data_IF_789451389457
#
_entry.id   IF_789451389457
#
_cell.length_a   1.000
_cell.length_b   1.000
_cell.length_c   1.000
_cell.angle_alpha   90.00
_cell.angle_beta   90.00
_cell.angle_gamma   90.00
#
_symmetry.space_group_name_H-M   'P 1'
#
loop_
_entity.id
_entity.type
_entity.pdbx_description
1 polymer ?
#
# COMPACT_ATOMS: atom_id res chain seq x y z
N UNK A 1 52.27 -54.50 22.34
CA UNK A 1 52.22 -53.06 22.47
C UNK A 1 50.71 -52.57 22.19
N UNK A 2 49.83 -51.90 22.89
CA UNK A 2 48.55 -51.40 23.08
C UNK A 2 48.54 -49.99 22.22
N UNK A 3 47.67 -49.98 20.89
CA UNK A 3 47.33 -48.94 19.72
C UNK A 3 46.25 -49.11 19.34
N UNK A 4 44.86 -49.62 20.14
CA UNK A 4 43.80 -49.99 19.42
C UNK A 4 42.68 -49.31 20.38
N UNK A 5 43.07 -48.21 20.79
CA UNK A 5 41.47 -47.66 22.16
C UNK A 5 41.51 -46.34 21.69
N UNK A 6 41.76 -45.60 19.93
CA UNK A 6 41.58 -44.07 20.48
C UNK A 6 40.79 -44.10 19.07
N UNK A 7 40.48 -44.38 18.24
CA UNK A 7 39.21 -44.77 17.38
C UNK A 7 37.88 -44.72 17.67
N UNK A 8 37.91 -45.79 18.49
CA UNK A 8 36.36 -45.92 19.40
C UNK A 8 35.39 -44.69 20.01
N UNK A 9 36.97 -43.42 20.37
CA UNK A 9 36.33 -42.69 21.37
C UNK A 9 35.63 -41.59 20.58
N UNK A 10 36.53 -41.38 19.30
CA UNK A 10 36.63 -40.63 18.52
C UNK A 10 34.68 -40.78 17.94
N UNK A 11 34.35 -42.03 17.26
CA UNK A 11 33.01 -42.27 16.98
C UNK A 11 32.10 -41.82 17.50
N UNK A 12 32.41 -42.36 19.06
CA UNK A 12 30.97 -41.94 20.05
C UNK A 12 30.80 -40.54 20.57
N UNK A 13 32.11 -39.67 20.12
CA UNK A 13 31.97 -38.33 20.32
C UNK A 13 31.21 -37.96 19.59
N UNK A 14 31.38 -38.28 18.36
CA UNK A 14 30.80 -37.49 17.32
C UNK A 14 29.25 -37.57 17.14
N UNK A 15 28.90 -39.19 17.71
CA UNK A 15 27.16 -39.14 17.69
C UNK A 15 27.29 -38.50 19.04
N UNK A 16 27.43 -38.13 20.15
CA UNK A 16 26.79 -37.20 21.21
C UNK A 16 26.54 -35.62 20.43
N UNK A 17 27.68 -35.51 19.85
CA UNK A 17 27.65 -34.00 19.26
C UNK A 17 26.64 -33.71 18.58
N UNK A 18 26.23 -34.95 17.37
CA UNK A 18 25.18 -35.09 16.53
C UNK A 18 24.02 -34.89 17.22
N UNK A 19 23.41 -35.63 17.92
CA UNK A 19 22.55 -35.47 18.81
C UNK A 19 22.17 -33.83 19.45
N UNK A 20 23.43 -33.36 20.29
CA UNK A 20 23.14 -32.02 21.08
C UNK A 20 23.25 -30.96 19.61
N UNK A 21 23.10 -31.32 18.76
CA UNK A 21 22.84 -30.07 17.58
C UNK A 21 21.60 -29.82 16.99
N UNK A 22 20.79 -31.07 17.12
CA UNK A 22 19.48 -31.02 16.56
C UNK A 22 18.35 -30.55 17.23
N UNK A 23 18.71 -29.74 18.50
CA UNK A 23 18.01 -29.53 19.86
C UNK A 23 17.76 -27.79 19.76
N UNK A 24 18.29 -26.96 19.04
CA UNK A 24 18.05 -26.05 19.14
C UNK A 24 17.59 -25.03 18.07
N UNK A 25 16.82 -25.94 17.15
CA UNK A 25 15.94 -25.23 15.99
C UNK A 25 14.29 -24.58 16.30
N UNK A 26 14.01 -25.66 17.36
CA UNK A 26 12.38 -25.86 16.88
C UNK A 26 11.67 -25.06 18.00
N UNK A 27 11.94 -24.23 18.58
CA UNK A 27 10.87 -22.96 19.75
C UNK A 27 10.80 -21.78 19.39
N UNK A 28 10.75 -21.48 18.44
CA UNK A 28 10.16 -19.81 18.11
C UNK A 28 9.25 -19.62 19.04
N UNK A 29 8.99 -18.92 19.41
CA UNK A 29 7.13 -18.54 20.69
C UNK A 29 6.23 -18.24 19.24
N UNK A 30 5.33 -19.03 19.07
CA UNK A 30 4.11 -18.58 18.41
C UNK A 30 2.80 -18.30 18.83
N UNK A 31 2.41 -17.14 18.26
CA UNK A 31 1.12 -16.45 19.03
C UNK A 31 -0.41 -16.83 18.22
N UNK A 32 -1.20 -17.88 18.58
CA UNK A 32 -2.17 -17.92 17.56
C UNK A 32 -3.07 -16.36 17.25
N UNK A 33 -3.52 -16.02 16.49
CA UNK A 33 -3.97 -15.06 15.45
C UNK A 33 -4.85 -15.86 14.72
N UNK A 34 -6.09 -14.91 14.57
CA UNK A 34 -7.19 -15.51 13.88
C UNK A 34 -7.74 -13.81 13.39
N UNK A 35 -7.91 -14.37 11.97
CA UNK A 35 -8.61 -13.09 11.14
C UNK A 35 -9.63 -13.42 10.38
N UNK A 36 -10.16 -12.40 10.72
CA UNK A 36 -11.97 -12.99 10.54
C UNK A 36 -11.91 -12.12 9.06
N UNK A 37 -12.57 -12.52 7.66
CA UNK A 37 -13.01 -11.94 6.60
C UNK A 37 -14.51 -11.37 6.32
N UNK A 38 -14.81 -10.53 6.30
CA UNK A 38 -16.10 -10.22 5.97
C UNK A 38 -16.50 -9.27 4.72
N UNK A 39 -17.43 -9.41 4.14
CA UNK A 39 -17.64 -7.93 3.22
C UNK A 39 -18.29 -6.54 4.17
N UNK A 40 -17.82 -5.86 3.65
CA UNK A 40 -17.99 -4.58 4.56
C UNK A 40 -19.19 -4.10 4.18
N UNK A 41 -20.14 -4.72 3.33
CA UNK A 41 -21.35 -4.57 2.80
C UNK A 41 -22.20 -4.65 3.61
N UNK A 42 -22.69 -6.22 3.06
CA UNK A 42 -23.52 -7.37 3.90
C UNK A 42 -22.92 -7.88 5.40
N UNK A 43 -21.99 -7.39 5.99
CA UNK A 43 -21.69 -7.88 6.78
C UNK A 43 -21.72 -9.33 6.86
N UNK A 44 -21.59 -10.20 5.95
CA UNK A 44 -21.21 -11.54 5.49
C UNK A 44 -19.77 -12.35 5.79
N UNK A 45 -19.46 -13.27 6.25
CA UNK A 45 -18.53 -13.48 6.19
C UNK A 45 -17.72 -14.23 4.75
N UNK A 46 -16.62 -14.35 4.19
CA UNK A 46 -16.13 -14.22 2.97
C UNK A 46 -14.96 -15.33 2.69
N UNK A 47 -15.79 -16.95 2.71
CA UNK A 47 -15.35 -17.87 2.58
C UNK A 47 -14.26 -17.81 1.02
N UNK A 48 -13.23 -19.10 1.17
CA UNK A 48 -11.94 -18.82 0.28
C UNK A 48 -11.07 -17.70 0.36
N UNK A 49 -11.29 -16.40 1.26
CA UNK A 49 -10.42 -15.49 0.67
C UNK A 49 -8.91 -15.52 1.46
N UNK A 50 -7.84 -15.67 0.46
CA UNK A 50 -6.46 -15.82 0.48
C UNK A 50 -5.91 -14.66 1.37
N UNK A 51 -5.68 -14.95 2.83
CA UNK A 51 -5.32 -14.24 3.61
C UNK A 51 -4.09 -14.25 3.68
N UNK A 52 -2.59 -13.26 3.05
CA UNK A 52 -1.32 -13.06 3.45
C UNK A 52 -0.74 -12.17 4.16
N UNK A 53 -0.20 -12.84 5.67
CA UNK A 53 0.13 -11.80 6.77
C UNK A 53 1.74 -11.99 6.40
N UNK A 54 2.40 -10.71 6.79
CA UNK A 54 3.51 -10.32 6.50
C UNK A 54 4.16 -9.11 7.22
N UNK A 55 5.67 -9.29 7.48
CA UNK A 55 6.02 -8.48 8.44
C UNK A 55 7.13 -7.01 7.36
N UNK A 56 7.05 -5.91 8.35
CA UNK A 56 7.86 -5.06 7.36
C UNK A 56 9.46 -5.26 8.30
N UNK A 57 10.83 -5.32 6.87
CA UNK A 57 12.18 -5.72 7.89
C UNK A 57 12.61 -6.35 7.02
N UNK A 58 14.14 -6.91 6.79
CA UNK A 58 14.96 -7.39 6.16
C UNK A 58 14.94 -8.72 5.72
N UNK A 59 14.07 -9.94 6.53
CA UNK A 59 13.54 -10.61 6.40
C UNK A 59 12.62 -11.39 6.36
N UNK A 60 11.71 -10.01 5.73
CA UNK A 60 9.82 -10.12 5.18
C UNK A 60 9.81 -11.79 4.67
N UNK A 61 10.25 -11.60 3.79
CA UNK A 61 9.59 -12.85 2.69
C UNK A 61 9.85 -14.43 3.31
N UNK A 62 10.90 -14.39 3.90
CA UNK A 62 11.27 -15.69 4.43
C UNK A 62 10.08 -15.93 5.75
N UNK A 63 9.47 -15.06 5.98
CA UNK A 63 8.10 -15.12 7.26
C UNK A 63 7.08 -14.62 6.89
N UNK A 64 7.01 -14.80 5.79
CA UNK A 64 5.13 -14.56 4.98
C UNK A 64 4.09 -15.81 4.99
N UNK A 65 3.40 -15.85 5.79
CA UNK A 65 1.85 -16.93 5.86
C UNK A 65 1.09 -16.47 4.84
N UNK A 66 0.41 -17.45 3.98
CA UNK A 66 -0.36 -17.47 3.32
C UNK A 66 -1.69 -18.45 3.33
N UNK A 67 -2.47 -18.14 3.87
CA UNK A 67 -3.60 -18.84 4.17
C UNK A 67 -4.69 -18.55 3.45
N UNK A 68 -5.61 -19.89 3.57
CA UNK A 68 -6.97 -19.50 2.80
C UNK A 68 -7.94 -19.61 3.87
N UNK A 69 -9.07 -18.53 4.13
CA UNK A 69 -10.10 -18.13 5.20
C UNK A 69 -11.53 -19.68 4.97
N UNK A 70 -11.69 -20.03 5.76
CA UNK A 70 -12.71 -21.40 6.17
C UNK A 70 -13.96 -20.92 5.29
N UNK A 71 -14.92 -21.80 5.62
CA UNK A 71 -16.59 -21.31 5.02
C UNK A 71 -16.92 -20.53 6.66
N UNK A 72 -17.02 -20.14 7.18
CA UNK A 72 -16.95 -18.96 8.42
C UNK A 72 -16.03 -17.22 7.95
N UNK A 73 -15.47 -17.55 7.40
CA UNK A 73 -14.32 -16.49 6.75
C UNK A 73 -13.44 -16.29 7.68
N UNK A 74 -12.95 -17.01 8.21
CA UNK A 74 -12.25 -17.20 9.37
C UNK A 74 -11.10 -18.15 8.90
N UNK A 75 -9.32 -17.50 8.79
CA UNK A 75 -7.90 -18.24 8.82
C UNK A 75 -7.35 -18.09 10.49
N UNK A 76 -6.56 -19.05 10.56
CA UNK A 76 -5.68 -19.32 11.85
C UNK A 76 -4.48 -19.26 11.39
N UNK A 77 -4.32 -18.26 12.43
CA UNK A 77 -2.12 -18.52 11.88
C UNK A 77 -1.40 -18.37 12.93
N UNK A 78 -0.37 -18.50 12.91
CA UNK A 78 0.69 -18.39 14.08
C UNK A 78 1.53 -17.55 14.18
N UNK A 79 2.23 -15.88 14.83
CA UNK A 79 3.00 -15.69 14.39
C UNK A 79 3.85 -15.32 15.49
N UNK A 80 5.24 -15.67 14.95
CA UNK A 80 6.21 -15.17 16.21
C UNK A 80 5.94 -13.67 16.11
N UNK A 81 6.87 -13.15 17.94
CA UNK A 81 7.08 -11.67 17.92
C UNK A 81 7.01 -10.99 16.86
N UNK A 82 6.69 -9.91 16.55
CA UNK A 82 6.63 -8.75 15.73
C UNK A 82 7.95 -7.87 15.65
N UNK A 83 8.86 -7.64 14.73
CA UNK A 83 9.99 -6.56 15.01
C UNK A 83 9.20 -5.43 14.56
N UNK A 84 10.48 -4.30 15.25
CA UNK A 84 9.70 -2.66 15.73
C UNK A 84 8.76 -2.31 13.94
N UNK A 85 9.08 -2.93 12.98
CA UNK A 85 8.21 -2.47 11.93
C UNK A 85 6.82 -2.73 11.21
N UNK A 86 6.63 -3.91 12.75
CA UNK A 86 5.47 -4.23 13.03
C UNK A 86 4.71 -5.47 11.64
N UNK A 87 2.98 -5.75 11.74
CA UNK A 87 2.71 -6.54 10.70
C UNK A 87 1.65 -6.31 9.92
N UNK A 88 1.61 -6.42 8.72
CA UNK A 88 0.65 -6.36 7.73
C UNK A 88 -0.36 -7.62 7.17
N UNK A 89 -1.06 -7.41 7.40
CA UNK A 89 -2.35 -8.83 6.63
C UNK A 89 -3.18 -7.80 5.56
N UNK A 90 -2.89 -8.70 4.54
CA UNK A 90 -3.73 -8.57 2.92
C UNK A 90 -4.54 -9.78 2.91
N UNK A 91 -5.33 -9.17 2.40
CA UNK A 91 -6.62 -10.28 1.95
C UNK A 91 -7.34 -10.21 0.09
N UNK A 92 -7.11 -10.61 -0.21
CA UNK A 92 -7.48 -11.27 -1.56
C UNK A 92 -8.56 -12.05 -1.78
N UNK A 93 -9.90 -11.80 -2.46
CA UNK A 93 -10.37 -12.74 -2.78
C UNK A 93 -11.51 -12.44 -3.99
N UNK A 94 -12.03 -13.62 -4.57
CA UNK A 94 -12.82 -13.38 -5.85
C UNK A 94 -13.66 -12.24 -5.94
N UNK A 95 -13.87 -11.65 -7.11
CA UNK A 95 -14.92 -10.85 -6.91
C UNK A 95 -14.62 -9.54 -6.44
N UNK A 96 -13.81 -9.70 -5.03
CA UNK A 96 -13.39 -8.37 -4.29
C UNK A 96 -12.20 -7.79 -4.55
N UNK A 97 -12.11 -6.46 -3.52
CA UNK A 97 -10.94 -5.22 -4.00
C UNK A 97 -10.02 -6.15 -2.95
N UNK A 98 -8.38 -6.36 -3.35
CA UNK A 98 -7.63 -6.53 -2.66
C UNK A 98 -7.33 -5.00 -1.52
N UNK A 99 -7.14 -5.91 -0.27
CA UNK A 99 -7.48 -4.57 0.92
C UNK A 99 -6.02 -5.35 2.07
N UNK A 100 -5.49 -4.42 2.90
CA UNK A 100 -4.32 -3.73 3.50
C UNK A 100 -4.55 -3.41 4.90
N UNK A 101 -4.29 -4.16 5.44
CA UNK A 101 -4.61 -3.54 6.76
C UNK A 101 -3.32 -3.50 7.95
N UNK A 102 -2.76 -2.63 8.52
CA UNK A 102 -2.07 -2.90 9.70
C UNK A 102 -3.16 -3.42 10.51
N UNK A 103 -2.03 -4.66 11.71
CA UNK A 103 -2.37 -4.87 13.42
C UNK A 103 -2.66 -3.53 13.81
N UNK A 104 -3.76 -3.76 14.62
CA UNK A 104 -3.79 -2.90 15.62
C UNK A 104 -2.72 -2.83 16.44
N UNK A 105 -2.59 -1.79 17.34
CA UNK A 105 -1.47 -2.10 17.96
C UNK A 105 -1.34 -3.10 19.42
N UNK A 106 -2.65 -3.07 19.86
CA UNK A 106 -2.72 -4.02 21.27
C UNK A 106 -2.40 -5.08 20.69
N UNK A 107 -2.83 -6.02 19.55
CA UNK A 107 -2.58 -6.73 18.98
C UNK A 107 -1.03 -7.28 18.33
N UNK A 108 -0.34 -6.04 18.33
CA UNK A 108 1.30 -6.17 18.16
C UNK A 108 1.60 -6.16 19.20
N UNK A 109 1.24 -5.46 20.55
CA UNK A 109 1.81 -5.41 21.95
C UNK A 109 1.68 -6.83 22.49
N UNK A 110 0.27 -7.53 22.29
CA UNK A 110 0.28 -8.75 22.47
C UNK A 110 0.96 -9.82 21.98
N UNK A 111 1.61 -9.50 20.79
CA UNK A 111 2.32 -10.34 20.38
C UNK A 111 3.51 -10.69 20.40
N UNK A 112 3.56 -9.08 20.98
CA UNK A 112 5.48 -8.44 21.34
C UNK A 112 5.74 -9.19 22.85
N UNK A 113 4.23 -9.43 23.65
CA UNK A 113 4.48 -10.35 24.98
C UNK A 113 5.14 -11.25 24.96
N UNK A 114 4.75 -12.32 23.91
CA UNK A 114 5.61 -13.43 23.92
C UNK A 114 7.47 -13.87 23.52
N UNK A 115 7.17 -14.48 25.30
CA UNK A 115 8.92 -15.04 24.80
C UNK A 115 9.19 -16.04 24.82
N UNK A 116 10.32 -16.36 24.66
CA UNK A 116 10.57 -17.99 24.44
C UNK A 116 9.90 -18.78 24.93
N UNK A 117 9.95 -18.80 26.56
CA UNK A 117 9.94 -19.56 27.52
C UNK A 117 8.64 -19.31 28.20
N UNK A 118 7.95 -18.17 27.76
CA UNK A 118 6.69 -17.75 28.27
C UNK A 118 5.66 -17.24 27.04
N UNK A 119 4.90 -18.46 26.75
CA UNK A 119 3.84 -18.38 25.36
C UNK A 119 2.50 -17.53 25.81
N UNK A 120 2.39 -16.52 25.00
CA UNK A 120 1.30 -16.00 25.44
C UNK A 120 0.08 -16.88 26.10
N UNK A 121 -0.30 -16.34 27.21
CA UNK A 121 -1.84 -16.52 27.49
C UNK A 121 -3.04 -15.70 27.69
N UNK A 122 -2.44 -14.71 27.40
CA UNK A 122 -3.73 -13.81 26.84
C UNK A 122 -4.97 -14.65 26.31
N UNK A 123 -6.13 -13.71 26.19
CA UNK A 123 -7.33 -14.09 25.48
C UNK A 123 -7.02 -13.85 24.01
N UNK A 124 -7.50 -15.23 23.13
CA UNK A 124 -7.21 -15.38 21.12
C UNK A 124 -7.34 -13.73 20.76
N UNK A 125 -5.87 -13.53 20.19
CA UNK A 125 -6.23 -12.53 19.14
C UNK A 125 -6.53 -12.26 17.89
N UNK A 126 -7.64 -11.36 17.61
CA UNK A 126 -8.40 -11.60 16.52
C UNK A 126 -8.17 -10.07 16.06
N UNK A 127 -8.25 -10.09 14.59
CA UNK A 127 -8.04 -8.91 13.96
C UNK A 127 -9.54 -9.18 12.82
N UNK A 128 -10.70 -8.53 12.60
CA UNK A 128 -11.37 -8.42 11.71
C UNK A 128 -10.88 -7.50 10.13
N UNK A 129 -11.01 -8.24 9.48
CA UNK A 129 -10.65 -7.20 7.85
C UNK A 129 -12.04 -6.84 7.19
N UNK A 130 -12.25 -6.16 6.76
CA UNK A 130 -13.45 -5.18 5.69
C UNK A 130 -13.15 -5.28 4.49
N UNK A 131 -13.92 -5.97 3.65
CA UNK A 131 -13.30 -6.30 2.68
C UNK A 131 -14.62 -5.89 1.50
N UNK A 132 -14.62 -5.18 0.24
CA UNK A 132 -15.48 -4.95 -0.72
C UNK A 132 -15.51 -5.62 -2.16
N UNK A 133 -17.11 -5.42 -2.31
CA UNK A 133 -17.02 -6.41 -3.51
C UNK A 133 -16.64 -5.25 -4.53
N UNK A 134 -16.00 -5.80 -5.73
CA UNK A 134 -15.30 -5.03 -6.65
C UNK A 134 -16.79 -5.10 -7.02
N UNK A 135 -16.57 -4.19 -8.65
CA UNK A 135 -15.25 -3.42 -9.16
C UNK A 135 -15.04 -2.35 -8.20
N UNK A 136 -14.08 -1.39 -8.35
CA UNK A 136 -13.73 -0.21 -7.86
C UNK A 136 -14.85 0.68 -8.17
N UNK A 137 -15.39 1.68 -7.31
CA UNK A 137 -16.80 2.94 -7.02
C UNK A 137 -16.05 3.53 -8.15
N UNK A 138 -16.77 4.24 -8.87
CA UNK A 138 -16.73 5.77 -9.95
C UNK A 138 -17.72 6.39 -9.43
N UNK A 139 -16.54 7.47 -9.53
CA UNK A 139 -17.60 9.04 -9.17
C UNK A 139 -17.61 9.56 -10.88
N UNK A 140 -18.85 9.75 -11.02
CA UNK A 140 -19.02 10.40 -12.93
C UNK A 140 -19.30 11.63 -12.44
N UNK A 141 -18.34 12.79 -12.46
CA UNK A 141 -18.62 14.08 -12.75
C UNK A 141 -19.17 15.10 -13.96
N UNK A 142 -20.70 15.37 -13.77
CA UNK A 142 -21.49 15.98 -14.47
C UNK A 142 -20.98 17.47 -15.11
N UNK A 143 -20.36 17.88 -15.89
CA UNK A 143 -19.90 19.20 -16.45
C UNK A 143 -21.03 20.12 -16.92
N UNK A 144 -20.95 21.03 -16.84
CA UNK A 144 -21.65 22.26 -18.01
C UNK A 144 -20.99 21.80 -19.05
N UNK A 145 -22.00 22.49 -20.38
CA UNK A 145 -22.01 21.96 -21.95
C UNK A 145 -20.59 22.75 -22.19
N UNK A 146 -19.62 22.55 -22.56
CA UNK A 146 -18.65 23.24 -23.28
C UNK A 146 -17.55 24.05 -21.87
N UNK A 147 -17.96 23.14 -20.88
CA UNK A 147 -16.88 23.83 -19.58
C UNK A 147 -15.10 23.56 -19.71
N UNK A 148 -14.63 24.55 -19.75
CA UNK A 148 -13.01 24.26 -19.85
C UNK A 148 -12.22 25.26 -18.71
N UNK A 149 -11.73 23.98 -18.18
CA UNK A 149 -10.56 25.09 -17.13
C UNK A 149 -10.68 23.85 -15.48
N UNK A 150 -10.39 24.68 -14.52
CA UNK A 150 -9.93 23.55 -13.34
C UNK A 150 -11.35 22.78 -12.72
N UNK A 151 -11.40 21.93 -12.32
CA UNK A 151 -11.75 21.08 -11.48
C UNK A 151 -11.26 20.58 -10.28
N UNK A 152 -11.89 20.69 -9.06
CA UNK A 152 -11.65 20.34 -7.53
C UNK A 152 -12.65 19.49 -7.33
N UNK A 153 -12.49 18.34 -7.13
CA UNK A 153 -13.40 17.46 -6.84
C UNK A 153 -12.97 17.43 -4.88
N UNK A 154 -13.62 17.77 -3.35
CA UNK A 154 -13.71 17.26 -2.41
C UNK A 154 -14.40 16.11 -1.67
N UNK A 155 -13.29 14.96 -2.19
CA UNK A 155 -13.98 13.31 -1.60
C UNK A 155 -14.32 13.27 -0.33
N UNK A 156 -15.34 12.86 0.20
CA UNK A 156 -15.83 12.95 1.49
C UNK A 156 -16.05 11.02 1.48
N UNK A 157 -15.97 10.81 2.78
CA UNK A 157 -16.25 9.60 3.23
C UNK A 157 -17.41 9.47 3.98
N UNK A 158 -19.42 8.89 4.31
CA UNK A 158 -20.13 9.44 4.96
C UNK A 158 -20.38 7.75 5.53
N UNK A 159 -19.92 7.41 6.63
CA UNK A 159 -20.42 6.37 7.27
C UNK A 159 -21.98 5.93 7.36
N UNK A 160 -22.91 7.36 7.93
CA UNK A 160 -24.01 6.98 8.24
C UNK A 160 -24.96 7.26 6.64
N UNK A 161 -24.71 7.17 5.62
CA UNK A 161 -24.98 7.60 4.36
C UNK A 161 -25.66 5.82 4.48
N UNK A 162 -27.35 5.63 3.88
CA UNK A 162 -27.82 4.60 3.01
C UNK A 162 -27.88 4.69 1.69
N UNK A 163 -26.02 3.34 1.52
CA UNK A 163 -26.53 3.02 0.35
C UNK A 163 -26.72 1.86 -0.14
N UNK A 164 -27.24 1.54 -1.47
CA UNK A 164 -27.44 0.05 -1.92
C UNK A 164 -26.48 -0.83 -1.88
N UNK A 165 -26.39 -1.75 -1.34
CA UNK A 165 -25.44 -2.65 -1.63
C UNK A 165 -25.05 -2.87 -2.64
N UNK A 166 -23.45 -2.88 -3.16
CA UNK A 166 -22.90 -2.88 -4.51
C UNK A 166 -23.18 -1.77 -5.51
N UNK A 167 -23.79 -0.76 -5.02
CA UNK A 167 -23.78 0.15 -5.92
C UNK A 167 -22.01 0.59 -6.12
N UNK A 168 -21.84 0.73 -7.14
CA UNK A 168 -20.60 1.39 -7.49
C UNK A 168 -20.63 2.53 -8.60
N UNK A 169 -21.61 3.35 -8.85
CA UNK A 169 -21.59 4.45 -10.14
C UNK A 169 -22.45 5.82 -9.27
N UNK A 170 -21.45 6.39 -9.18
CA UNK A 170 -22.29 7.56 -8.28
C UNK A 170 -22.34 9.29 -8.95
N UNK A 171 -23.44 10.02 -9.36
CA UNK A 171 -23.00 10.77 -9.98
C UNK A 171 -23.01 12.32 -9.69
N UNK A 172 -22.34 13.57 -9.96
CA UNK A 172 -22.24 14.56 -9.11
C UNK A 172 -22.17 15.78 -10.24
N UNK A 173 -23.25 16.74 -10.48
CA UNK A 173 -23.07 17.61 -11.16
C UNK A 173 -21.98 18.64 -10.16
N UNK A 174 -20.97 19.22 -11.18
CA UNK A 174 -20.01 20.35 -11.00
C UNK A 174 -20.54 21.56 -11.65
N UNK A 175 -20.27 22.44 -10.05
CA UNK A 175 -21.01 23.49 -11.36
C UNK A 175 -20.18 24.53 -11.54
N UNK A 176 -20.69 25.66 -12.18
CA UNK A 176 -19.31 26.83 -13.60
C UNK A 176 -18.22 27.31 -12.47
N UNK A 177 -18.34 27.25 -11.28
CA UNK A 177 -16.87 27.13 -10.31
C UNK A 177 -15.88 26.34 -10.65
N UNK A 178 -16.17 25.38 -10.95
CA UNK A 178 -15.16 24.04 -11.23
C UNK A 178 -15.37 23.13 -9.87
N UNK A 179 -15.92 23.31 -8.71
CA UNK A 179 -15.41 23.07 -7.15
C UNK A 179 -16.86 21.93 -7.14
N UNK A 180 -16.71 20.53 -6.61
CA UNK A 180 -17.65 19.86 -6.17
C UNK A 180 -17.51 19.15 -5.22
N UNK A 181 -18.45 18.73 -4.09
CA UNK A 181 -18.51 17.83 -3.60
C UNK A 181 -18.52 16.42 -3.58
N UNK A 182 -17.78 15.37 -3.51
CA UNK A 182 -18.03 13.61 -3.73
C UNK A 182 -17.99 13.34 -2.48
N UNK A 183 -19.42 13.06 -2.41
CA UNK A 183 -19.83 12.04 -0.80
C UNK A 183 -20.24 10.67 -0.99
N UNK A 184 -19.19 9.87 -0.94
CA UNK A 184 -19.88 8.18 -1.06
C UNK A 184 -19.53 7.17 -0.04
N UNK A 185 -20.47 6.19 -0.49
CA UNK A 185 -19.72 5.07 1.07
C UNK A 185 -18.07 4.46 1.31
N UNK A 186 -18.22 3.70 3.06
CA UNK A 186 -16.36 3.69 3.12
C UNK A 186 -15.91 3.31 1.85
N UNK A 187 -16.07 2.36 0.67
CA UNK A 187 -15.34 1.92 -0.44
C UNK A 187 -14.79 3.48 -1.06
N UNK A 188 -15.10 4.42 -0.84
CA UNK A 188 -14.62 5.65 -1.33
C UNK A 188 -13.39 5.76 -0.60
N UNK A 189 -13.16 5.31 0.80
CA UNK A 189 -12.07 5.47 1.36
C UNK A 189 -10.42 4.58 1.77
N UNK A 190 -11.04 3.55 0.32
CA UNK A 190 -9.79 2.25 0.35
C UNK A 190 -8.97 3.13 -0.48
N UNK A 191 -7.73 2.91 -0.26
CA UNK A 191 -6.47 3.24 -1.67
C UNK A 191 -6.18 4.30 -2.36
N UNK A 192 -6.38 4.38 -3.35
CA UNK A 192 -6.69 5.21 -4.11
C UNK A 192 -7.76 6.19 -4.11
N UNK A 193 -9.17 5.61 -3.69
CA UNK A 193 -10.20 6.10 -3.60
C UNK A 193 -10.56 5.37 -4.87
N UNK A 194 -12.04 6.41 -5.48
CA UNK A 194 -12.74 6.08 -6.42
C UNK A 194 -12.26 6.48 -7.98
N UNK A 195 -12.75 5.79 -9.01
CA UNK A 195 -12.25 6.06 -9.83
C UNK A 195 -12.74 7.38 -10.24
N UNK A 196 -12.24 8.02 -11.04
CA UNK A 196 -12.85 9.63 -11.36
C UNK A 196 -13.14 9.32 -13.11
N UNK A 197 -14.58 9.96 -13.56
CA UNK A 197 -15.03 9.47 -14.83
C UNK A 197 -15.98 11.34 -15.08
N UNK A 198 -15.88 11.94 -16.29
CA UNK A 198 -16.73 13.05 -16.43
C UNK A 198 -17.13 12.67 -17.64
N UNK A 199 -18.60 13.28 -17.79
CA UNK A 199 -19.11 13.99 -19.09
C UNK A 199 -20.05 15.15 -18.96
N UNK A 200 -20.30 15.50 -20.17
CA UNK A 200 -20.65 17.24 -20.09
C UNK A 200 -22.25 16.26 -19.48
N UNK A 201 -22.76 17.30 -19.58
CA UNK A 201 -24.47 17.37 -18.90
C UNK A 201 -25.44 17.33 -20.39
N UNK A 202 -24.74 17.19 -21.25
CA UNK A 202 -25.44 16.46 -22.77
C UNK A 202 -25.42 15.09 -22.68
N UNK A 203 -24.36 14.64 -22.27
CA UNK A 203 -24.21 12.99 -22.14
C UNK A 203 -22.81 12.85 -22.73
N UNK A 204 -22.45 13.24 -23.50
CA UNK A 204 -21.27 13.30 -24.37
C UNK A 204 -19.53 13.22 -23.40
N UNK A 205 -19.29 12.08 -23.24
CA UNK A 205 -18.51 11.47 -22.17
C UNK A 205 -17.08 12.19 -22.56
N UNK A 206 -15.88 12.31 -21.55
CA UNK A 206 -14.95 12.74 -21.68
C UNK A 206 -13.95 11.49 -21.64
N UNK A 207 -13.08 12.05 -22.28
CA UNK A 207 -12.24 10.28 -22.68
C UNK A 207 -10.99 10.54 -21.36
N UNK A 208 -10.48 9.71 -21.03
CA UNK A 208 -9.76 9.36 -19.72
C UNK A 208 -8.09 9.33 -20.44
N UNK A 209 -8.28 8.80 -21.69
CA UNK A 209 -6.82 8.74 -22.52
C UNK A 209 -6.78 9.57 -23.75
N UNK A 210 -7.30 10.61 -23.79
CA UNK A 210 -6.96 11.43 -24.75
C UNK A 210 -5.52 12.08 -25.37
N UNK A 211 -5.53 11.96 -26.52
CA UNK A 211 -4.58 13.35 -27.76
C UNK A 211 -4.66 13.99 -27.00
N UNK A 212 -3.20 15.27 -28.05
CA UNK A 212 -2.88 16.16 -27.18
C UNK A 212 -3.46 17.15 -27.16
N UNK A 213 -4.45 17.37 -28.49
CA UNK A 213 -5.60 18.21 -29.03
C UNK A 213 -6.97 17.86 -28.26
N UNK A 214 -7.12 16.93 -27.99
CA UNK A 214 -8.50 16.50 -27.38
C UNK A 214 -9.06 16.97 -26.01
N UNK A 215 -10.67 17.33 -26.27
CA UNK A 215 -10.46 17.58 -24.56
C UNK A 215 -10.96 16.67 -23.48
N UNK A 216 -10.26 16.62 -22.55
CA UNK A 216 -10.50 15.07 -21.74
C UNK A 216 -10.14 15.91 -20.39
N UNK A 217 -10.60 15.01 -19.24
CA UNK A 217 -10.29 15.08 -18.05
C UNK A 217 -9.31 14.84 -17.80
N UNK A 218 -8.33 15.55 -17.36
CA UNK A 218 -6.85 15.25 -16.93
C UNK A 218 -6.29 15.50 -15.57
N UNK A 219 -5.64 14.50 -14.90
CA UNK A 219 -5.51 14.75 -13.36
C UNK A 219 -4.32 15.47 -13.74
N UNK A 220 -4.43 16.12 -12.35
CA UNK A 220 -3.50 17.42 -11.67
C UNK A 220 -2.40 17.02 -10.79
N UNK A 221 -3.17 16.87 -9.67
CA UNK A 221 -2.41 16.04 -8.13
C UNK A 221 -3.70 16.08 -6.99
N UNK A 222 -3.48 15.48 -6.20
CA UNK A 222 -4.17 15.07 -4.78
C UNK A 222 -3.33 15.55 -3.73
N UNK A 223 -4.28 16.37 -3.03
CA UNK A 223 -3.88 17.02 -2.09
C UNK A 223 -5.03 16.39 -0.69
N UNK A 224 -4.99 15.06 -0.23
CA UNK A 224 -5.62 14.50 1.18
C UNK A 224 -6.49 14.11 0.34
N UNK A 225 -7.87 14.87 0.52
CA UNK A 225 -9.28 14.50 0.14
C UNK A 225 -9.61 15.39 -1.06
N UNK A 226 -8.80 16.19 -1.38
CA UNK A 226 -9.38 16.98 -2.60
C UNK A 226 -8.24 16.27 -4.14
N UNK A 227 -9.14 16.24 -5.20
CA UNK A 227 -8.34 15.57 -6.19
C UNK A 227 -8.93 16.84 -7.12
N UNK A 228 -7.14 17.26 -7.81
CA UNK A 228 -7.52 18.28 -8.87
C UNK A 228 -7.67 18.06 -10.25
N UNK A 229 -8.18 18.58 -11.42
CA UNK A 229 -8.05 17.78 -12.53
C UNK A 229 -8.28 19.39 -13.40
N UNK A 230 -8.08 18.91 -14.79
CA UNK A 230 -8.43 20.60 -15.91
C UNK A 230 -9.03 19.66 -16.81
N UNK A 231 -10.53 20.11 -16.88
CA UNK A 231 -11.01 19.44 -18.50
C UNK A 231 -10.22 20.84 -19.78
N UNK A 232 -9.68 20.03 -20.37
CA UNK A 232 -9.21 20.53 -21.30
C UNK A 232 -7.88 20.03 -22.23
N UNK A 233 -7.13 20.21 -22.77
CA UNK A 233 -6.23 20.54 -24.27
C UNK A 233 -5.03 19.69 -23.22
N UNK A 234 -3.76 19.25 -23.49
CA UNK A 234 -2.40 18.95 -22.67
C UNK A 234 -1.93 20.56 -22.70
N UNK A 235 -2.47 21.73 -23.38
CA UNK A 235 -1.46 23.19 -23.49
C UNK A 235 -2.15 23.68 -22.11
N UNK A 236 -3.90 23.08 -21.90
CA UNK A 236 -3.79 23.67 -20.84
C UNK A 236 -3.87 23.09 -19.40
N UNK A 237 -3.38 21.97 -19.56
CA UNK A 237 -2.87 21.17 -18.33
C UNK A 237 -1.16 22.05 -18.02
N UNK A 238 -0.75 22.17 -18.94
CA UNK A 238 0.70 22.65 -18.65
C UNK A 238 0.63 24.16 -18.53
N UNK A 239 -0.50 24.59 -18.57
CA UNK A 239 -0.66 26.04 -18.12
C UNK A 239 -0.63 26.38 -16.52
N UNK A 240 -2.21 25.08 -16.37
CA UNK A 240 -2.91 25.44 -14.93
C UNK A 240 -1.48 24.62 -13.82
N UNK A 241 -0.75 23.61 -14.39
CA UNK A 241 0.34 22.79 -13.66
C UNK A 241 1.49 24.38 -13.45
N UNK A 242 1.82 24.73 -14.12
CA UNK A 242 2.47 25.92 -13.99
C UNK A 242 1.73 27.30 -13.03
N UNK A 243 1.06 27.64 -12.95
CA UNK A 243 0.34 27.92 -12.12
C UNK A 243 0.07 27.45 -10.65
N UNK A 244 -0.45 26.31 -10.69
CA UNK A 244 -0.32 25.62 -9.69
C UNK A 244 1.16 25.36 -8.67
N UNK A 245 1.87 25.13 -9.22
CA UNK A 245 3.43 24.26 -9.47
C UNK A 245 4.33 25.17 -8.40
N UNK A 246 4.00 26.86 -9.09
CA UNK A 246 4.97 27.92 -8.29
C UNK A 246 4.92 27.96 -6.29
N UNK A 247 4.00 27.46 -5.84
CA UNK A 247 3.56 27.69 -4.06
C UNK A 247 4.33 26.94 -3.86
N UNK A 248 4.88 25.82 -3.95
CA UNK A 248 5.66 24.42 -3.15
C UNK A 248 7.23 24.70 -3.01
N UNK A 249 7.79 25.21 -4.14
CA UNK A 249 9.05 24.52 -4.33
C UNK A 249 9.85 26.09 -3.88
N UNK A 250 9.39 27.02 -3.45
CA UNK A 250 10.31 28.44 -2.89
C UNK A 250 10.43 27.70 -1.33
N UNK A 251 10.02 26.98 -0.55
CA UNK A 251 10.10 27.16 1.27
C UNK A 251 11.17 26.02 1.10
N UNK A 252 11.74 25.30 0.54
CA UNK A 252 12.76 24.21 0.59
C UNK A 252 13.98 24.78 0.22
N UNK A 253 14.63 26.10 -0.61
CA UNK A 253 15.42 26.34 -1.26
C UNK A 253 15.97 27.45 0.02
N UNK A 254 15.21 28.10 0.80
CA UNK A 254 15.72 29.20 1.39
C UNK A 254 17.10 28.66 2.93
N UNK A 255 17.16 27.43 3.22
CA UNK A 255 17.93 26.88 4.14
C UNK A 255 19.48 25.91 3.90
N UNK A 256 20.00 27.38 3.76
CA UNK A 256 21.61 27.31 3.44
C UNK A 256 22.47 27.59 2.86
N UNK A 257 22.73 29.26 3.55
CA UNK A 257 23.94 29.83 2.95
C UNK A 257 25.33 29.00 2.95
N UNK A 258 25.33 28.08 1.94
CA UNK A 258 26.66 27.37 1.57
C UNK A 258 27.86 28.82 1.45
N UNK A 259 28.84 28.72 2.21
CA UNK A 259 29.96 29.04 1.97
C UNK A 259 30.87 29.65 0.82
N UNK A 260 30.86 30.97 0.67
CA UNK A 260 31.71 31.85 0.19
C UNK A 260 33.18 31.19 0.92
N UNK A 261 33.49 30.36 -0.57
CA UNK A 261 35.13 29.91 -0.67
C UNK A 261 35.17 29.17 -1.71
N UNK A 262 36.33 30.00 -2.38
CA UNK A 262 37.17 30.92 -2.33
C UNK A 262 38.53 29.78 -2.94
N UNK A 263 39.25 30.01 -4.17
CA UNK A 263 39.91 29.82 -5.18
C UNK A 263 39.67 29.14 -6.43
N UNK A 264 40.13 29.56 -7.41
CA UNK A 264 41.52 30.43 -7.92
C UNK A 264 42.44 29.27 -8.36
N UNK A 265 42.91 28.77 -9.61
CA UNK A 265 43.84 28.47 -10.08
C UNK A 265 43.51 27.24 -10.61
N UNK A 266 43.91 27.09 -11.77
CA UNK A 266 44.67 27.74 -13.19
C UNK A 266 45.69 26.46 -13.70
N UNK A 267 45.32 26.22 -14.88
CA UNK A 267 46.56 25.56 -15.29
C UNK A 267 46.17 24.32 -16.18
N UNK A 268 46.86 24.01 -17.21
CA UNK A 268 47.55 22.88 -17.84
C UNK A 268 46.27 21.92 -18.55
N UNK A 269 46.21 21.98 -19.17
CA UNK A 269 47.57 21.42 -20.32
C UNK A 269 47.80 19.95 -20.31
N UNK A 270 47.91 19.24 -21.82
CA UNK A 270 48.25 17.74 -21.94
C UNK A 270 46.99 16.75 -22.52
N UNK A 271 47.08 16.69 -23.62
CA UNK A 271 47.69 15.66 -24.38
C UNK A 271 47.60 13.94 -23.80
N UNK A 272 47.42 13.14 -24.68
CA UNK A 272 47.73 12.03 -24.21
C UNK A 272 46.47 11.17 -24.29
N UNK A 273 46.26 10.89 -25.41
CA UNK A 273 47.34 9.50 -26.33
C UNK A 273 46.68 8.22 -26.77
N UNK A 274 46.38 7.64 -27.66
CA UNK A 274 45.60 6.27 -27.15
C UNK A 274 46.04 5.04 -26.63
N UNK A 275 45.29 3.74 -27.50
CA UNK A 275 45.50 2.44 -26.90
C UNK A 275 44.29 1.54 -26.65
N UNK A 276 44.48 1.09 -27.70
CA UNK A 276 44.61 -0.34 -28.62
C UNK A 276 43.61 -1.07 -28.08
N UNK A 277 43.17 -1.70 -28.89
CA UNK A 277 42.29 -3.33 -28.94
C UNK A 277 42.40 -4.32 -27.90
N UNK A 278 41.58 -5.15 -27.70
CA UNK A 278 41.91 -5.99 -27.27
C UNK A 278 40.55 -7.42 -27.39
N UNK A 279 40.44 -8.17 -28.78
CA UNK A 279 39.42 -9.26 -29.52
C UNK A 279 38.73 -9.32 -28.43
#
# INVERSE_FOLDING_TARGET
>A
MRTRSRASYLAHLGLVLAASATGCQTFQPSTPLTVRVRDAETQTPVPAATVRVWRFGSHSEERDQTITAGADGTAHTRLAPPDEGGVMVEVTAPNRLPTQTTLPRDVVDALASAKRFHPYTGPPLEVTVDVFAGPRPTAELVLPVGFRGPVKAEIRVRADGSWPAGQRSFSYTVPENGVVRVEGPAVFGLGSGPDIVAKFADGTPLPKEAKNEEIALRWVRREGTDVSFVVGTSADLDVIRRTLGGGESERSQRAGPSGQGGGRRGGGGGRGGGGRMGR
#
